data_IF_205828615615
#
_entry.id   IF_205828615615
#
_cell.length_a   1.000
_cell.length_b   1.000
_cell.length_c   1.000
_cell.angle_alpha   90.00
_cell.angle_beta   90.00
_cell.angle_gamma   90.00
#
_symmetry.space_group_name_H-M   'P 1'
#
loop_
_entity.id
_entity.type
_entity.pdbx_description
1 polymer ?
#
# COMPACT_ATOMS: atom_id res chain seq x y z
N UNK A 1 29.80 21.73 21.81
CA UNK A 1 28.76 20.92 21.49
C UNK A 1 29.11 20.06 20.90
N UNK A 2 28.47 19.11 20.89
CA UNK A 2 28.48 17.44 20.62
C UNK A 2 27.88 17.59 19.18
N UNK A 3 28.98 17.26 18.22
CA UNK A 3 28.12 16.66 16.79
C UNK A 3 27.21 15.68 16.93
N UNK A 4 25.78 16.50 16.88
CA UNK A 4 25.24 14.86 16.72
C UNK A 4 25.46 14.04 15.64
N UNK A 5 25.54 12.73 15.46
CA UNK A 5 26.18 11.85 14.40
C UNK A 5 24.45 12.02 13.50
N UNK A 6 24.61 11.88 12.36
CA UNK A 6 22.95 11.91 11.36
C UNK A 6 23.00 10.92 11.31
N UNK A 7 21.63 10.51 10.32
CA UNK A 7 21.09 8.65 10.36
C UNK A 7 21.65 8.41 9.49
N UNK A 8 22.43 8.77 8.21
CA UNK A 8 23.07 8.27 7.30
C UNK A 8 24.20 8.08 7.69
N UNK A 9 25.22 8.38 8.75
CA UNK A 9 26.16 8.21 9.51
C UNK A 9 25.65 6.75 10.27
N UNK A 10 25.28 7.15 11.44
CA UNK A 10 24.60 5.78 11.83
C UNK A 10 24.34 4.54 11.08
N UNK A 11 23.63 4.90 10.38
CA UNK A 11 23.26 3.78 9.08
C UNK A 11 24.55 3.25 8.52
N UNK A 12 25.91 3.97 8.02
CA UNK A 12 26.82 3.94 7.51
C UNK A 12 26.71 3.33 6.35
N UNK A 13 25.74 4.38 5.52
CA UNK A 13 25.55 5.05 4.46
C UNK A 13 26.97 5.43 3.56
N UNK A 14 27.58 4.62 2.00
CA UNK A 14 28.08 5.30 1.04
C UNK A 14 27.73 6.53 0.75
N UNK A 15 26.64 7.30 0.48
CA UNK A 15 25.72 8.56 0.10
C UNK A 15 25.24 9.03 1.37
N UNK A 16 26.14 9.88 1.95
CA UNK A 16 25.88 10.40 3.41
C UNK A 16 25.27 11.96 3.14
N UNK A 17 25.38 12.84 2.37
CA UNK A 17 24.75 14.33 2.18
C UNK A 17 24.28 14.35 0.62
N UNK A 18 23.85 15.54 0.56
CA UNK A 18 23.63 16.02 -0.92
C UNK A 18 24.22 16.07 -1.73
N UNK A 19 25.40 16.23 -0.98
CA UNK A 19 26.65 16.81 -2.18
C UNK A 19 27.22 15.55 -2.52
N UNK A 20 27.25 14.50 -1.87
CA UNK A 20 26.86 12.95 -2.09
C UNK A 20 26.42 12.29 -3.28
N UNK A 21 25.27 12.35 -3.21
CA UNK A 21 24.33 12.11 -4.19
C UNK A 21 24.40 12.68 -5.31
N UNK A 22 24.38 14.35 -5.68
CA UNK A 22 24.69 15.03 -7.24
C UNK A 22 25.93 14.36 -7.30
N UNK A 23 27.25 14.20 -6.84
CA UNK A 23 28.04 14.08 -7.33
C UNK A 23 27.98 12.39 -7.85
N UNK A 24 27.60 11.14 -7.48
CA UNK A 24 26.86 10.09 -7.97
C UNK A 24 26.40 10.07 -9.23
N UNK A 25 25.27 11.17 -9.03
CA UNK A 25 24.57 11.39 -10.26
C UNK A 25 24.96 12.47 -11.19
N UNK A 26 26.07 12.99 -10.99
CA UNK A 26 27.13 13.62 -12.12
C UNK A 26 27.55 12.44 -13.06
N UNK A 27 28.39 11.98 -12.52
CA UNK A 27 28.76 10.78 -13.13
C UNK A 27 28.47 10.00 -13.53
N UNK A 28 26.84 9.67 -13.04
CA UNK A 28 26.03 8.96 -13.97
C UNK A 28 25.64 9.54 -15.21
N UNK A 29 25.34 10.74 -15.18
CA UNK A 29 24.87 11.90 -16.44
C UNK A 29 26.23 12.07 -17.34
N UNK A 30 27.44 11.91 -16.76
CA UNK A 30 28.84 12.13 -17.58
C UNK A 30 28.64 11.10 -18.97
N UNK A 31 28.38 9.55 -18.16
CA UNK A 31 28.87 8.47 -18.78
C UNK A 31 27.39 8.49 -20.15
N UNK A 32 26.25 9.06 -19.17
CA UNK A 32 24.92 9.60 -20.45
C UNK A 32 25.26 10.50 -21.60
N UNK A 33 26.54 11.53 -21.35
CA UNK A 33 26.39 12.75 -21.82
C UNK A 33 25.43 13.71 -21.95
N UNK A 34 25.15 13.97 -20.71
CA UNK A 34 23.83 14.65 -20.18
C UNK A 34 24.27 16.00 -19.48
N UNK A 35 25.09 15.77 -19.19
CA UNK A 35 25.91 16.49 -17.92
C UNK A 35 25.98 18.22 -17.95
N UNK A 36 25.94 18.72 -19.51
CA UNK A 36 26.01 19.95 -20.20
C UNK A 36 24.32 20.40 -19.89
N UNK A 37 23.70 19.10 -20.45
CA UNK A 37 22.36 20.08 -20.14
C UNK A 37 20.86 19.49 -19.39
N UNK A 38 21.52 19.12 -18.43
CA UNK A 38 20.92 18.96 -16.84
C UNK A 38 21.18 19.26 -15.62
N UNK A 39 20.46 20.47 -14.87
CA UNK A 39 20.79 20.48 -13.42
C UNK A 39 20.51 19.70 -12.63
N UNK A 40 20.56 19.66 -11.35
CA UNK A 40 20.22 18.93 -9.83
C UNK A 40 19.20 20.09 -9.12
N UNK A 41 17.70 19.11 -9.57
CA UNK A 41 16.88 19.90 -8.13
C UNK A 41 17.43 19.94 -6.79
N UNK A 42 16.52 19.49 -5.90
CA UNK A 42 16.78 19.07 -4.59
C UNK A 42 16.59 17.61 -4.54
N UNK A 43 18.13 17.07 -3.92
CA UNK A 43 17.98 16.08 -3.28
C UNK A 43 17.35 15.40 -1.94
N UNK A 44 16.66 14.41 -1.98
CA UNK A 44 16.32 13.89 -0.56
C UNK A 44 16.62 12.61 -0.46
N UNK A 45 16.65 12.33 0.89
CA UNK A 45 16.42 10.89 1.82
C UNK A 45 15.20 10.00 1.60
N UNK A 46 15.27 8.58 1.45
CA UNK A 46 14.27 8.40 1.66
C UNK A 46 14.46 7.58 2.79
N UNK A 47 14.61 7.27 3.99
CA UNK A 47 15.11 6.81 5.23
C UNK A 47 14.19 5.46 4.95
N UNK A 48 12.94 5.24 4.64
CA UNK A 48 12.18 3.86 4.54
C UNK A 48 12.82 3.05 3.61
N UNK A 49 13.50 2.94 2.43
CA UNK A 49 13.83 2.42 1.56
C UNK A 49 15.28 2.84 1.54
N UNK A 50 16.24 3.08 2.33
CA UNK A 50 17.35 3.47 2.42
C UNK A 50 18.07 3.67 0.55
N UNK A 51 17.06 4.93 0.19
CA UNK A 51 17.31 5.45 -1.27
C UNK A 51 17.00 7.06 -1.37
N UNK A 52 18.68 7.32 -2.07
CA UNK A 52 18.75 9.02 -2.30
C UNK A 52 17.86 9.44 -3.95
N UNK A 53 17.01 10.35 -3.37
CA UNK A 53 16.07 10.89 -4.97
C UNK A 53 17.01 11.85 -5.42
N UNK A 54 17.37 12.22 -6.81
CA UNK A 54 17.87 13.29 -7.36
C UNK A 54 17.31 13.81 -8.39
N UNK A 55 16.29 15.01 -8.37
CA UNK A 55 15.66 15.31 -9.11
C UNK A 55 16.52 16.01 -10.23
N UNK A 56 16.06 15.51 -11.42
CA UNK A 56 16.82 15.93 -12.82
C UNK A 56 15.89 17.51 -13.59
N UNK A 57 16.44 17.99 -13.34
CA UNK A 57 15.92 19.76 -14.38
C UNK A 57 16.76 19.75 -15.74
N UNK A 58 15.85 20.53 -16.92
CA UNK A 58 16.67 20.90 -17.51
C UNK A 58 17.07 22.21 -17.37
N UNK A 59 18.43 22.36 -18.08
CA UNK A 59 18.88 23.85 -18.09
C UNK A 59 18.41 25.21 -18.65
N UNK A 60 17.90 24.60 -19.86
CA UNK A 60 17.52 25.81 -20.69
C UNK A 60 15.52 25.58 -20.28
N UNK A 61 15.02 24.80 -19.83
CA UNK A 61 13.58 24.69 -20.09
C UNK A 61 13.33 25.12 -18.20
N UNK A 62 14.22 24.42 -17.35
CA UNK A 62 13.83 24.63 -16.13
C UNK A 62 12.85 23.93 -15.81
N UNK A 63 12.63 22.93 -16.72
CA UNK A 63 11.16 22.12 -16.24
C UNK A 63 12.28 20.95 -15.40
N UNK A 64 11.14 19.92 -14.90
CA UNK A 64 11.22 18.29 -14.43
C UNK A 64 11.50 17.80 -15.16
N UNK A 65 12.66 17.51 -15.72
CA UNK A 65 13.11 15.87 -16.67
C UNK A 65 13.13 14.94 -16.52
N UNK A 66 13.02 14.31 -14.92
CA UNK A 66 13.15 12.98 -14.66
C UNK A 66 14.14 12.98 -13.07
N UNK A 67 14.16 12.18 -12.87
CA UNK A 67 14.80 11.81 -11.71
C UNK A 67 16.21 10.43 -11.83
N UNK A 68 17.24 10.64 -10.63
CA UNK A 68 17.69 9.52 -10.85
C UNK A 68 18.01 9.18 -9.08
N UNK A 69 17.26 7.62 -8.96
CA UNK A 69 17.79 6.54 -7.89
C UNK A 69 19.05 6.24 -7.42
N UNK A 70 19.66 6.34 -6.26
CA UNK A 70 20.31 6.33 -5.56
C UNK A 70 20.89 5.15 -4.89
N UNK A 71 20.97 4.06 -4.57
CA UNK A 71 21.34 3.09 -3.36
C UNK A 71 22.30 3.73 -2.28
N UNK A 72 21.62 4.02 -1.10
CA UNK A 72 22.29 4.55 -0.05
C UNK A 72 23.52 4.15 0.57
N UNK A 73 23.66 2.39 0.90
CA UNK A 73 24.49 1.62 0.97
C UNK A 73 25.51 1.60 0.25
N UNK A 74 25.29 1.39 -1.38
CA UNK A 74 26.40 1.08 -2.19
C UNK A 74 26.98 2.39 -3.05
N UNK A 75 26.09 2.98 -3.18
CA UNK A 75 26.03 4.45 -4.23
C UNK A 75 25.93 4.13 -5.79
N UNK A 76 25.20 2.95 -5.77
CA UNK A 76 24.86 2.20 -7.03
C UNK A 76 23.69 3.21 -7.59
N UNK A 77 23.33 3.01 -8.76
CA UNK A 77 22.11 3.78 -9.52
C UNK A 77 21.12 2.44 -9.13
N UNK A 78 20.16 2.70 -8.80
CA UNK A 78 18.69 1.71 -9.32
C UNK A 78 18.39 2.04 -10.34
N UNK A 79 18.83 0.83 -11.21
CA UNK A 79 18.37 1.46 -13.16
C UNK A 79 16.51 1.92 -13.40
N UNK A 80 15.70 0.73 -12.71
CA UNK A 80 14.60 0.33 -12.29
C UNK A 80 13.96 1.63 -11.62
N UNK A 81 14.03 2.44 -11.04
CA UNK A 81 13.39 3.60 -10.20
C UNK A 81 13.99 4.79 -10.61
N UNK A 82 15.72 4.70 -11.49
CA UNK A 82 15.61 6.39 -12.29
C UNK A 82 14.91 6.51 -13.78
N UNK A 83 15.27 7.69 -14.36
CA UNK A 83 15.03 8.13 -15.63
C UNK A 83 15.68 7.35 -16.50
N UNK A 84 15.34 6.84 -17.61
CA UNK A 84 16.80 6.08 -18.50
C UNK A 84 17.38 7.52 -19.27
N UNK A 85 18.32 7.20 -19.70
CA UNK A 85 18.80 8.48 -20.46
C UNK A 85 18.53 9.09 -21.90
N UNK A 86 17.82 8.25 -22.21
CA UNK A 86 17.22 8.27 -23.37
C UNK A 86 15.94 9.02 -23.63
N UNK A 87 15.11 8.55 -22.78
CA UNK A 87 14.10 9.73 -21.80
C UNK A 87 14.33 10.79 -21.59
N UNK A 88 15.61 11.17 -20.81
CA UNK A 88 15.47 12.69 -20.63
C UNK A 88 16.20 13.18 -22.15
N UNK A 89 17.01 12.85 -22.73
CA UNK A 89 17.26 13.24 -24.18
C UNK A 89 16.27 13.66 -25.24
N UNK A 90 15.18 12.75 -25.58
CA UNK A 90 13.89 13.48 -25.54
C UNK A 90 13.09 14.09 -24.68
N UNK A 91 13.00 14.30 -23.85
CA UNK A 91 12.60 15.48 -23.07
C UNK A 91 12.98 16.62 -23.00
N UNK A 92 14.62 16.76 -22.94
CA UNK A 92 15.94 17.98 -23.59
C UNK A 92 15.50 18.15 -24.70
N UNK A 93 15.20 17.48 -25.91
CA UNK A 93 14.94 17.82 -26.88
C UNK A 93 13.42 18.81 -27.86
N UNK A 94 12.54 18.78 -26.29
CA UNK A 94 11.45 18.98 -26.92
C UNK A 94 10.20 18.01 -27.50
N UNK A 95 11.00 16.70 -27.81
CA UNK A 95 10.13 15.97 -28.29
C UNK A 95 9.56 15.17 -27.69
N UNK A 96 7.51 15.57 -27.70
CA UNK A 96 6.69 14.80 -27.18
C UNK A 96 7.05 13.24 -27.28
N UNK A 97 6.70 12.79 -26.28
CA UNK A 97 6.71 10.93 -26.53
C UNK A 97 5.53 10.59 -26.86
N UNK A 98 5.38 11.20 -28.25
CA UNK A 98 4.37 10.43 -29.39
C UNK A 98 4.58 9.25 -30.32
N UNK A 99 6.17 8.58 -30.62
CA UNK A 99 6.82 7.76 -30.65
C UNK A 99 7.35 6.73 -29.74
N UNK A 100 6.94 6.29 -28.39
CA UNK A 100 6.96 4.65 -28.50
C UNK A 100 6.44 3.97 -29.46
N UNK A 101 7.34 3.26 -30.30
CA UNK A 101 6.84 2.00 -30.65
C UNK A 101 6.19 1.11 -29.95
N UNK A 102 4.94 1.29 -29.37
CA UNK A 102 4.41 0.47 -28.69
C UNK A 102 4.27 -0.88 -28.87
N UNK A 103 5.94 -1.47 -28.44
CA UNK A 103 5.83 -2.79 -27.86
C UNK A 103 4.61 -3.03 -27.71
N UNK A 104 3.15 -3.82 -28.40
CA UNK A 104 2.15 -4.18 -27.40
C UNK A 104 2.32 -5.14 -26.52
N UNK A 105 2.75 -4.45 -25.48
CA UNK A 105 2.67 -5.80 -23.74
C UNK A 105 1.06 -6.14 -24.63
N UNK A 106 1.05 -7.42 -24.87
CA UNK A 106 -0.29 -8.16 -25.17
C UNK A 106 -0.56 -7.89 -23.72
N UNK A 107 -2.35 -6.60 -24.45
CA UNK A 107 -3.04 -6.38 -23.38
C UNK A 107 -3.50 -7.85 -22.83
N UNK A 108 -3.16 -8.42 -22.10
CA UNK A 108 -3.59 -9.51 -21.52
C UNK A 108 -5.39 -9.78 -21.57
N UNK A 109 -5.79 -11.23 -22.02
CA UNK A 109 -7.03 -11.11 -21.73
C UNK A 109 -7.52 -11.29 -20.81
N UNK A 110 -8.83 -10.45 -20.90
CA UNK A 110 -9.81 -10.73 -19.35
C UNK A 110 -10.04 -12.37 -19.00
N UNK A 111 -10.17 -12.39 -17.79
CA UNK A 111 -10.29 -14.05 -17.72
C UNK A 111 -11.12 -14.20 -16.77
N UNK A 112 -12.63 -14.73 -17.29
CA UNK A 112 -14.05 -15.03 -16.58
C UNK A 112 -13.77 -15.97 -15.60
N UNK A 113 -14.11 -15.53 -14.69
CA UNK A 113 -14.49 -16.88 -13.27
C UNK A 113 -14.73 -17.77 -13.74
N UNK A 114 -14.30 -19.03 -13.55
CA UNK A 114 -15.10 -20.33 -13.70
C UNK A 114 -15.73 -20.87 -12.91
N UNK A 115 -15.48 -20.32 -11.61
CA UNK A 115 -16.11 -20.44 -10.04
C UNK A 115 -17.61 -20.36 -10.20
N UNK A 116 -18.35 -21.25 -9.65
CA UNK A 116 -19.24 -21.05 -9.54
C UNK A 116 -20.23 -20.60 -8.13
N UNK A 117 -20.95 -20.64 -7.77
CA UNK A 117 -21.43 -20.35 -6.42
C UNK A 117 -21.01 -21.30 -5.50
N UNK A 118 -20.59 -20.90 -4.31
CA UNK A 118 -20.28 -22.14 -3.62
C UNK A 118 -19.92 -21.81 -2.45
N UNK A 119 -19.96 -22.24 -1.36
CA UNK A 119 -19.94 -22.51 0.07
C UNK A 119 -19.37 -23.50 0.38
N UNK A 120 -17.62 -23.24 0.84
CA UNK A 120 -17.00 -23.87 1.12
C UNK A 120 -16.38 -23.98 2.54
N UNK A 121 -16.79 -25.17 3.61
CA UNK A 121 -16.36 -25.00 5.17
C UNK A 121 -14.93 -25.31 4.80
N UNK A 122 -14.31 -25.03 5.92
CA UNK A 122 -12.49 -25.37 5.90
C UNK A 122 -11.81 -23.93 6.81
N UNK A 123 -10.70 -24.42 6.85
CA UNK A 123 -9.59 -23.43 6.81
C UNK A 123 -9.56 -22.58 5.14
N UNK A 124 -9.44 -20.89 5.88
CA UNK A 124 -9.98 -20.15 4.55
C UNK A 124 -7.82 -20.17 4.10
N UNK A 125 -7.11 -20.27 4.94
CA UNK A 125 -5.97 -20.63 4.11
C UNK A 125 -5.43 -21.61 3.60
N UNK A 126 -6.02 -22.55 4.05
CA UNK A 126 -6.10 -23.33 2.81
C UNK A 126 -7.03 -24.15 1.19
N UNK A 127 -8.34 -23.39 1.90
CA UNK A 127 -9.02 -23.80 0.72
C UNK A 127 -8.54 -22.32 -0.51
N UNK A 128 -7.92 -21.42 -0.26
CA UNK A 128 -7.53 -20.43 -0.86
C UNK A 128 -6.40 -21.31 -1.47
N UNK A 129 -5.99 -21.58 -1.37
CA UNK A 129 -4.59 -22.94 -2.28
C UNK A 129 -5.31 -23.34 -2.76
N UNK A 130 -6.61 -23.85 -3.30
CA UNK A 130 -6.75 -24.66 -4.30
C UNK A 130 -7.96 -24.33 -5.18
N UNK A 131 -7.86 -23.11 -4.99
CA UNK A 131 -8.67 -21.85 -5.75
C UNK A 131 -7.44 -21.95 -7.44
N UNK A 132 -8.03 -21.16 -8.46
CA UNK A 132 -7.04 -21.22 -9.70
C UNK A 132 -6.89 -19.29 -9.57
N UNK A 133 -5.32 -19.14 -9.63
CA UNK A 133 -5.38 -18.12 -9.95
C UNK A 133 -6.03 -16.89 -10.79
N UNK A 134 -6.30 -15.89 -10.14
CA UNK A 134 -6.99 -14.93 -10.76
C UNK A 134 -8.68 -15.19 -10.68
N UNK A 135 -9.34 -15.86 -10.20
CA UNK A 135 -9.60 -16.58 -10.64
C UNK A 135 -11.21 -15.82 -9.55
N UNK A 136 -10.73 -14.77 -8.69
CA UNK A 136 -11.61 -13.86 -7.69
C UNK A 136 -11.99 -12.20 -8.30
N UNK A 137 -13.16 -11.90 -8.67
CA UNK A 137 -12.96 -10.52 -9.19
C UNK A 137 -13.64 -9.46 -7.59
N UNK A 138 -13.67 -9.78 -6.67
CA UNK A 138 -13.76 -8.91 -5.60
C UNK A 138 -13.78 -9.68 -4.63
N UNK A 139 -13.04 -8.96 -3.40
CA UNK A 139 -12.47 -10.06 -2.29
C UNK A 139 -13.53 -8.77 -1.39
N UNK A 140 -14.06 -9.19 -0.45
CA UNK A 140 -15.33 -8.64 0.80
C UNK A 140 -14.99 -9.45 1.98
N UNK A 141 -14.36 -8.67 3.21
CA UNK A 141 -14.67 -9.53 4.56
C UNK A 141 -14.53 -8.59 5.65
N UNK A 142 -14.29 -9.34 6.71
CA UNK A 142 -13.68 -8.68 8.09
C UNK A 142 -12.79 -9.88 9.03
N UNK A 143 -11.55 -9.92 9.36
CA UNK A 143 -10.87 -11.15 9.89
C UNK A 143 -11.38 -11.32 11.12
N UNK A 144 -11.12 -12.47 11.27
CA UNK A 144 -11.63 -13.00 12.49
C UNK A 144 -10.47 -12.20 13.79
N UNK A 145 -11.49 -11.39 14.64
CA UNK A 145 -10.46 -10.26 15.17
C UNK A 145 -9.92 -11.11 16.33
N UNK A 146 -8.37 -11.08 16.44
CA UNK A 146 -7.35 -11.69 17.94
C UNK A 146 -8.61 -11.46 18.93
N UNK A 147 -9.18 -10.85 19.78
CA UNK A 147 -9.64 -10.94 20.91
C UNK A 147 -11.41 -11.56 20.80
N UNK A 148 -12.00 -12.03 19.69
CA UNK A 148 -13.26 -12.46 19.33
C UNK A 148 -13.42 -13.59 19.84
N UNK A 149 -12.53 -14.77 20.02
CA UNK A 149 -12.62 -16.09 20.53
C UNK A 149 -11.65 -16.29 22.26
N UNK A 150 -12.27 -16.50 23.09
CA UNK A 150 -11.39 -16.60 24.00
C UNK A 150 -11.76 -18.20 24.68
N UNK A 151 -12.11 -18.87 24.00
CA UNK A 151 -12.22 -20.21 24.42
C UNK A 151 -11.50 -20.84 23.39
N UNK A 152 -11.07 -20.60 21.99
CA UNK A 152 -10.28 -20.85 21.16
C UNK A 152 -9.10 -19.54 20.97
N UNK A 153 -8.16 -19.68 21.58
CA UNK A 153 -6.76 -18.86 21.34
C UNK A 153 -6.55 -19.59 20.20
N UNK A 154 -6.72 -19.62 18.84
CA UNK A 154 -6.05 -20.28 17.99
C UNK A 154 -5.06 -19.06 17.56
N UNK A 155 -4.55 -17.90 18.36
CA UNK A 155 -3.38 -17.27 18.38
C UNK A 155 -3.20 -17.26 20.13
N UNK A 156 -1.23 -17.52 20.21
CA UNK A 156 -0.82 -17.48 21.67
C UNK A 156 -0.33 -16.20 21.40
N UNK A 157 0.12 -15.06 20.19
CA UNK A 157 0.71 -13.82 20.37
C UNK A 157 -0.33 -13.07 19.20
N UNK A 158 -0.21 -11.40 18.73
CA UNK A 158 -0.70 -11.07 18.33
C UNK A 158 0.14 -11.15 16.72
N UNK A 159 1.36 -11.26 17.04
CA UNK A 159 2.65 -11.82 16.11
C UNK A 159 2.21 -12.72 15.07
N UNK A 160 1.30 -13.93 16.05
CA UNK A 160 0.87 -15.22 15.63
C UNK A 160 -0.15 -14.50 14.20
N UNK A 161 -1.21 -13.82 14.96
CA UNK A 161 -2.33 -13.41 14.59
C UNK A 161 -1.95 -12.92 12.84
N UNK A 162 -1.04 -11.70 13.33
CA UNK A 162 -1.44 -11.04 11.84
C UNK A 162 -0.22 -12.15 10.97
N UNK A 163 0.77 -12.80 10.89
CA UNK A 163 1.27 -14.11 10.46
C UNK A 163 0.05 -14.65 9.93
N UNK A 164 -0.76 -15.17 10.20
CA UNK A 164 -1.77 -15.93 9.91
C UNK A 164 -2.84 -15.39 8.67
N UNK A 165 -3.10 -14.00 9.05
CA UNK A 165 -3.42 -12.76 8.29
C UNK A 165 -2.63 -12.34 6.99
N UNK A 166 -1.45 -12.60 7.25
CA UNK A 166 -0.96 -12.12 5.69
C UNK A 166 -0.34 -13.60 5.48
N UNK A 167 -0.61 -14.25 5.58
CA UNK A 167 -1.12 -15.80 4.70
C UNK A 167 -2.51 -15.82 3.72
N UNK A 168 -3.20 -15.29 4.18
CA UNK A 168 -4.85 -15.83 3.88
C UNK A 168 -4.45 -14.30 2.81
N UNK A 169 -3.81 -12.94 3.03
CA UNK A 169 -3.70 -11.95 2.16
C UNK A 169 -3.23 -12.34 0.84
N UNK A 170 -1.81 -13.20 0.90
CA UNK A 170 -0.97 -13.52 -0.05
C UNK A 170 -1.90 -14.67 -0.71
N UNK A 171 -2.54 -15.60 0.03
CA UNK A 171 -3.16 -16.42 -0.71
C UNK A 171 -4.51 -15.65 -1.92
N UNK A 172 -5.21 -14.61 -1.40
CA UNK A 172 -6.18 -13.99 -1.36
C UNK A 172 -5.67 -12.82 -2.48
N UNK A 173 -3.92 -12.12 -2.90
CA UNK A 173 -3.28 -11.57 -4.10
C UNK A 173 -3.53 -13.22 -5.21
N UNK A 174 -3.04 -13.81 -5.09
CA UNK A 174 -2.70 -14.90 -5.54
C UNK A 174 -4.12 -15.58 -6.86
N UNK A 175 -5.12 -15.12 -5.80
CA UNK A 175 -6.28 -15.88 -6.22
C UNK A 175 -7.65 -14.18 -6.94
N UNK A 176 -7.26 -13.71 -6.53
CA UNK A 176 -7.73 -12.03 -7.16
C UNK A 176 -7.22 -11.46 -8.22
N UNK A 177 -8.26 -11.11 -9.44
CA UNK A 177 -8.04 -11.13 -10.69
C UNK A 177 -6.90 -9.56 -10.62
N UNK A 178 -6.01 -9.56 -11.51
CA UNK A 178 -5.01 -8.38 -11.83
C UNK A 178 -6.10 -6.65 -12.19
N UNK A 179 -5.86 -6.02 -11.13
CA UNK A 179 -6.36 -4.73 -10.80
C UNK A 179 -8.01 -4.72 -10.12
N UNK A 180 -8.58 -5.60 -9.54
CA UNK A 180 -9.56 -5.74 -9.15
C UNK A 180 -9.14 -5.44 -7.64
N UNK A 181 -10.52 -5.41 -6.87
CA UNK A 181 -10.45 -4.64 -5.20
C UNK A 181 -10.55 -5.96 -4.33
N UNK A 182 -9.81 -5.63 -3.52
CA UNK A 182 -10.52 -5.97 -1.53
C UNK A 182 -10.61 -5.32 -0.89
N UNK A 183 -11.60 -5.01 -0.09
CA UNK A 183 -12.34 -4.73 0.92
C UNK A 183 -12.35 -5.26 2.22
N UNK A 184 -11.80 -4.33 2.96
CA UNK A 184 -11.29 -5.42 4.50
C UNK A 184 -12.13 -3.88 5.26
N UNK A 185 -13.30 -5.10 5.89
CA UNK A 185 -14.02 -4.41 7.25
C UNK A 185 -12.72 -4.47 8.39
N UNK A 186 -12.12 -3.51 9.19
CA UNK A 186 -11.29 -3.51 10.27
C UNK A 186 -11.59 -2.68 11.22
N UNK A 187 -11.98 -3.05 12.35
CA UNK A 187 -11.66 -1.99 13.62
C UNK A 187 -10.35 -2.45 14.64
N UNK A 188 -10.12 -1.01 15.22
CA UNK A 188 -9.14 -1.20 16.50
C UNK A 188 -9.94 -2.19 17.65
N UNK A 189 -9.27 -3.25 18.09
CA UNK A 189 -9.74 -4.09 19.06
C UNK A 189 -8.86 -3.64 20.31
N UNK A 190 -10.14 -4.12 21.38
CA UNK A 190 -10.07 -3.70 22.89
C UNK A 190 -9.46 -5.24 23.52
N UNK A 191 -8.38 -5.25 23.84
CA UNK A 191 -7.38 -6.26 24.57
C UNK A 191 -7.90 -5.79 26.13
N UNK A 192 -8.71 -6.89 27.29
CA UNK A 192 -9.11 -6.97 28.36
C UNK A 192 -7.93 -6.99 29.13
N UNK A 193 -7.99 -6.14 30.73
CA UNK A 193 -7.20 -6.31 31.47
C UNK A 193 -6.97 -7.56 32.33
N UNK A 194 -6.34 -7.93 32.58
CA UNK A 194 -6.55 -9.81 33.33
C UNK A 194 -6.33 -9.67 34.63
N UNK A 195 -6.23 -8.20 35.42
CA UNK A 195 -6.11 -8.37 36.77
C UNK A 195 -6.04 -6.62 36.85
N UNK A 196 -6.87 -6.36 38.19
CA UNK A 196 -7.45 -5.10 38.52
C UNK A 196 -6.21 -4.00 38.77
N UNK A 197 -4.42 -4.54 38.67
CA UNK A 197 -3.65 -3.73 38.58
C UNK A 197 -3.25 -3.74 37.38
N UNK A 198 -3.69 -3.86 36.28
CA UNK A 198 -3.72 -3.82 34.84
C UNK A 198 -4.16 -2.88 34.33
N UNK A 199 -3.60 -2.50 33.01
CA UNK A 199 -5.03 -1.80 31.99
C UNK A 199 -4.96 -2.60 30.68
N UNK A 200 -6.43 -2.20 30.05
CA UNK A 200 -6.49 -2.32 28.82
C UNK A 200 -6.04 -1.52 28.13
N UNK A 201 -5.30 -2.62 26.86
CA UNK A 201 -4.92 -2.29 25.82
C UNK A 201 -5.76 -2.12 24.52
N UNK A 202 -5.23 -0.97 24.00
CA UNK A 202 -6.21 -1.08 22.72
C UNK A 202 -5.50 -1.03 21.42
N UNK A 203 -5.41 -1.89 20.46
CA UNK A 203 -4.67 -2.51 19.58
C UNK A 203 -5.30 -1.84 18.20
N UNK A 204 -4.15 -1.00 17.10
CA UNK A 204 -4.29 -0.28 16.44
C UNK A 204 -4.75 -0.89 14.92
N UNK A 205 -5.37 -1.99 14.87
CA UNK A 205 -5.14 -3.41 14.18
C UNK A 205 -5.72 -2.95 12.17
N UNK A 206 -6.15 -1.88 11.99
CA UNK A 206 -6.35 -1.42 11.04
C UNK A 206 -4.78 -0.95 10.07
N UNK A 207 -3.99 -0.06 10.88
CA UNK A 207 -3.02 0.46 10.77
C UNK A 207 -2.05 -0.67 10.42
N UNK A 208 -1.91 -2.06 11.22
CA UNK A 208 -1.09 -3.17 10.59
C UNK A 208 -1.59 -3.71 9.66
N UNK A 209 -2.99 -4.08 9.69
CA UNK A 209 -3.60 -4.60 8.49
C UNK A 209 -3.14 -3.60 7.03
N UNK A 210 -2.88 -2.40 6.62
CA UNK A 210 -2.62 -1.40 6.14
C UNK A 210 -1.16 -2.04 5.43
N UNK A 211 -0.29 -2.25 6.70
CA UNK A 211 1.23 -2.49 6.45
C UNK A 211 1.39 -3.49 6.07
N UNK A 212 0.76 -4.87 6.13
CA UNK A 212 0.53 -6.28 4.85
C UNK A 212 0.51 -5.83 4.11
N UNK A 213 -1.29 -5.07 3.82
CA UNK A 213 -1.76 -4.99 2.40
C UNK A 213 -0.65 -4.40 1.06
N UNK A 214 0.38 -3.55 1.91
CA UNK A 214 1.24 -2.60 0.84
C UNK A 214 2.63 -3.46 0.58
N UNK A 215 3.06 -4.12 2.13
CA UNK A 215 3.90 -5.29 1.75
C UNK A 215 3.54 -6.34 0.48
N UNK A 216 2.58 -7.18 0.48
CA UNK A 216 1.96 -8.21 0.13
C UNK A 216 1.69 -7.56 -1.55
N UNK A 217 1.77 -5.94 -1.93
CA UNK A 217 1.64 -6.13 -3.19
C UNK A 217 0.48 -5.43 -3.46
N UNK A 218 -0.36 -4.90 -2.52
CA UNK A 218 -1.52 -4.04 -3.23
C UNK A 218 -1.56 -2.41 -3.03
N UNK A 219 -2.37 -1.90 -3.95
CA UNK A 219 -1.96 -0.86 -3.67
C UNK A 219 -3.71 -0.09 -3.03
N UNK A 220 -3.27 0.71 -1.77
CA UNK A 220 -4.32 1.57 -0.84
C UNK A 220 -5.41 2.27 -1.99
N UNK A 221 -5.94 2.12 -2.12
CA UNK A 221 -7.45 3.37 -2.54
C UNK A 221 -8.05 4.02 -1.68
N UNK A 222 -8.56 3.60 -0.85
CA UNK A 222 -9.32 4.76 -0.18
C UNK A 222 -9.53 3.93 1.39
N UNK A 223 -10.34 4.60 2.42
CA UNK A 223 -10.83 4.16 3.83
C UNK A 223 -12.11 4.93 3.76
N UNK A 224 -12.76 4.08 3.74
CA UNK A 224 -14.54 4.33 4.30
C UNK A 224 -14.86 4.18 5.40
N UNK A 225 -14.95 4.92 6.41
CA UNK A 225 -15.72 5.24 7.72
C UNK A 225 -17.14 4.67 7.58
N UNK A 226 -17.27 3.04 7.94
CA UNK A 226 -18.66 2.81 8.68
C UNK A 226 -18.72 3.17 9.71
N UNK A 227 -19.97 4.55 9.63
CA UNK A 227 -20.83 5.01 11.05
C UNK A 227 -22.12 3.59 11.32
N UNK A 228 -21.20 2.86 12.48
CA UNK A 228 -22.90 2.04 12.91
C UNK A 228 -23.65 2.52 13.70
N UNK A 229 -25.04 2.15 13.49
CA UNK A 229 -26.00 2.72 14.31
C UNK A 229 -26.25 3.34 15.67
N UNK A 230 -26.53 3.63 16.25
CA UNK A 230 -26.35 4.31 17.49
C UNK A 230 -26.63 2.97 18.73
N UNK A 231 -25.68 2.74 19.95
CA UNK A 231 -25.95 1.68 20.11
C UNK A 231 -25.04 0.61 20.39
N UNK A 232 -24.68 0.28 18.85
CA UNK A 232 -23.87 -0.97 18.24
C UNK A 232 -22.06 -1.12 19.54
N UNK A 233 -21.90 0.56 19.82
CA UNK A 233 -20.32 0.31 20.53
C UNK A 233 -21.02 0.55 21.94
N UNK A 234 -22.64 0.83 22.33
CA UNK A 234 -22.22 0.74 24.09
C UNK A 234 -22.49 -0.70 24.47
N UNK A 235 -22.15 -1.85 23.94
CA UNK A 235 -22.27 -3.05 24.86
C UNK A 235 -21.08 -3.14 25.30
N UNK A 236 -19.83 -2.93 24.95
CA UNK A 236 -18.25 -2.81 25.23
C UNK A 236 -18.56 -1.94 27.16
N UNK A 237 -19.51 -1.21 27.54
CA UNK A 237 -19.21 -0.50 28.64
C UNK A 237 -18.48 0.74 28.30
N UNK A 238 -17.68 0.63 27.20
CA UNK A 238 -16.36 1.52 27.19
C UNK A 238 -16.70 3.04 26.98
N UNK A 239 -16.63 4.56 27.73
CA UNK A 239 -17.08 5.83 28.07
C UNK A 239 -17.11 6.29 29.23
N UNK A 240 -18.14 5.05 29.86
CA UNK A 240 -18.86 5.24 31.01
C UNK A 240 -18.05 6.13 32.14
N UNK A 241 -16.97 6.07 31.99
CA UNK A 241 -16.28 6.74 33.46
C UNK A 241 -15.96 7.78 32.60
N UNK A 242 -15.62 8.08 31.62
CA UNK A 242 -15.66 9.83 31.08
C UNK A 242 -16.47 10.46 31.54
N UNK A 243 -17.77 9.30 30.77
CA UNK A 243 -19.16 10.34 31.41
C UNK A 243 -19.60 10.79 32.10
N UNK A 244 -19.44 9.90 33.53
CA UNK A 244 -19.05 10.52 35.20
C UNK A 244 -18.03 11.33 35.31
N UNK A 245 -17.24 11.25 35.42
CA UNK A 245 -16.32 12.03 36.21
C UNK A 245 -15.44 13.51 35.14
N UNK A 246 -15.42 13.01 33.60
CA UNK A 246 -15.33 14.29 32.58
C UNK A 246 -13.71 14.28 32.63
N UNK A 247 -12.74 13.81 33.72
CA UNK A 247 -11.60 14.07 33.75
C UNK A 247 -10.85 13.46 32.44
N UNK A 248 -10.05 14.57 31.91
CA UNK A 248 -9.56 14.20 30.88
C UNK A 248 -8.72 13.23 30.34
N UNK A 249 -7.99 12.11 31.82
CA UNK A 249 -7.14 11.59 31.61
C UNK A 249 -8.02 10.24 31.28
N UNK A 250 -9.36 10.31 31.61
CA UNK A 250 -10.08 9.11 31.19
C UNK A 250 -10.85 8.70 30.05
N UNK A 251 -10.32 9.84 28.90
CA UNK A 251 -10.88 9.58 27.72
C UNK A 251 -10.72 7.81 26.61
N UNK A 252 -12.10 7.32 26.80
CA UNK A 252 -11.92 6.28 26.23
C UNK A 252 -13.38 6.29 25.64
N UNK A 253 -13.36 6.61 24.48
CA UNK A 253 -14.83 7.34 23.64
C UNK A 253 -15.26 5.72 23.08
N UNK A 254 -17.23 5.30 23.05
CA UNK A 254 -17.51 4.32 22.61
C UNK A 254 -17.08 4.22 20.98
N UNK A 255 -16.54 3.57 20.54
CA UNK A 255 -16.50 2.92 18.89
C UNK A 255 -17.75 2.93 18.37
N UNK A 256 -18.30 4.38 17.89
CA UNK A 256 -19.47 3.84 16.63
C UNK A 256 -18.88 3.75 15.30
N UNK A 257 -17.89 3.65 14.92
CA UNK A 257 -17.27 3.81 13.49
C UNK A 257 -16.00 2.17 13.46
N UNK A 258 -16.09 1.86 11.94
CA UNK A 258 -14.90 0.63 11.36
C UNK A 258 -14.38 1.58 9.94
N UNK A 259 -12.99 0.83 10.14
CA UNK A 259 -12.97 1.27 8.66
C UNK A 259 -13.31 0.19 7.61
N UNK A 260 -13.54 0.41 6.63
CA UNK A 260 -13.76 -0.42 5.24
C UNK A 260 -12.10 0.21 4.42
N UNK A 261 -11.47 -0.76 4.59
CA UNK A 261 -10.03 -0.89 3.83
C UNK A 261 -10.28 -1.02 2.40
N UNK A 262 -10.06 -0.19 1.37
CA UNK A 262 -10.15 -0.68 0.05
C UNK A 262 -8.78 -0.62 -0.65
N UNK A 263 -8.48 -1.78 -1.14
CA UNK A 263 -7.50 -2.30 -1.34
C UNK A 263 -7.17 -2.25 -2.99
N UNK A 264 -6.53 -2.40 -4.10
CA UNK A 264 -6.45 -2.70 -5.48
C UNK A 264 -5.17 -3.79 -5.50
N UNK A 265 -5.32 -4.81 -6.09
CA UNK A 265 -4.31 -5.58 -6.64
C UNK A 265 -3.37 -4.95 -7.46
N UNK A 266 -1.63 -4.79 -7.42
CA UNK A 266 -1.32 -3.92 -8.03
C UNK A 266 -1.13 -4.26 -9.37
N UNK A 267 -1.27 -3.33 -10.67
CA UNK A 267 -0.92 -3.15 -12.11
C UNK A 267 -1.04 -1.99 -12.04
N UNK A 268 0.09 -1.90 -13.56
CA UNK A 268 0.54 -0.76 -14.21
C UNK A 268 -0.97 -0.27 -15.52
N UNK A 269 -1.91 -1.34 -14.90
CA UNK A 269 -3.30 -1.10 -16.01
C UNK A 269 -4.02 -0.17 -15.55
N UNK A 270 -4.50 0.50 -16.20
CA UNK A 270 -5.36 2.03 -15.81
C UNK A 270 -6.67 1.02 -15.44
N UNK A 271 -7.47 1.91 -14.39
CA UNK A 271 -8.68 1.20 -13.98
C UNK A 271 -9.65 0.82 -14.74
N UNK A 272 -9.92 1.81 -16.23
CA UNK A 272 -11.08 1.31 -17.10
C UNK A 272 -10.20 -0.09 -18.08
N UNK A 273 -9.31 -0.68 -17.68
CA UNK A 273 -8.89 -1.57 -18.43
C UNK A 273 -10.04 -2.62 -18.64
N UNK A 274 -10.27 -2.91 -16.75
CA UNK A 274 -11.03 -4.22 -16.54
C UNK A 274 -12.19 -4.43 -17.10
N UNK A 275 -12.95 -3.05 -17.41
CA UNK A 275 -14.03 -2.70 -18.15
C UNK A 275 -14.00 -2.79 -19.62
N UNK A 276 -13.27 -1.98 -19.85
CA UNK A 276 -12.88 -2.72 -21.39
C UNK A 276 -12.39 -3.73 -22.13
N UNK A 277 -11.55 -4.37 -21.23
CA UNK A 277 -11.44 -5.72 -21.58
C UNK A 277 -12.77 -6.95 -21.34
N UNK A 278 -13.70 -6.73 -20.36
CA UNK A 278 -14.83 -7.72 -20.21
C UNK A 278 -15.37 -7.86 -21.26
N UNK A 279 -15.65 -9.48 -21.63
CA UNK A 279 -15.86 -9.81 -23.01
C UNK A 279 -17.35 -9.66 -23.17
N UNK A 280 -18.25 -9.54 -21.82
CA UNK A 280 -19.51 -9.13 -21.97
C UNK A 280 -19.86 -7.33 -21.59
N UNK A 281 -20.02 -6.71 -22.96
CA UNK A 281 -20.25 -5.53 -22.68
C UNK A 281 -21.91 -4.95 -22.28
N UNK A 282 -22.50 -6.03 -22.48
CA UNK A 282 -24.13 -5.41 -21.68
C UNK A 282 -24.02 -5.48 -20.15
N UNK A 283 -23.01 -6.32 -19.65
CA UNK A 283 -23.51 -6.74 -18.36
C UNK A 283 -22.48 -5.46 -17.50
N UNK A 284 -21.20 -4.94 -18.45
CA UNK A 284 -20.54 -3.61 -17.72
C UNK A 284 -21.50 -2.59 -18.32
N UNK A 285 -22.47 -2.65 -19.09
CA UNK A 285 -23.15 -1.31 -18.84
C UNK A 285 -24.63 -1.23 -18.09
N UNK A 286 -25.43 -2.21 -17.75
CA UNK A 286 -25.75 -3.18 -16.72
C UNK A 286 -25.43 -2.40 -15.72
N UNK A 287 -23.93 -2.89 -15.11
CA UNK A 287 -23.24 -2.44 -13.77
C UNK A 287 -23.30 -1.05 -13.08
N UNK A 288 -23.56 -0.34 -14.39
CA UNK A 288 -23.48 1.57 -14.04
C UNK A 288 -24.60 1.43 -12.96
N UNK A 289 -24.07 2.34 -11.92
CA UNK A 289 -24.64 3.00 -10.96
C UNK A 289 -25.80 3.69 -11.31
N UNK A 290 -26.58 3.79 -10.98
CA UNK A 290 -27.91 4.97 -11.25
C UNK A 290 -27.35 6.38 -11.06
N UNK A 291 -28.41 6.65 -11.47
CA UNK A 291 -28.41 8.47 -11.26
C UNK A 291 -28.74 9.28 -10.19
N UNK A 292 -28.82 8.55 -8.58
CA UNK A 292 -28.89 8.47 -7.45
C UNK A 292 -27.47 8.67 -6.81
N UNK A 293 -26.66 8.44 -7.57
CA UNK A 293 -24.96 8.70 -7.00
C UNK A 293 -24.65 10.30 -6.73
#
# INVERSE_FOLDING_TARGET
>A
MLTRTTVAEKRKYNVLDVKSAKKVTAFWLERAKLENAVEFGLPEVDDRYHIWRVPLVGKTSHDRIGEVVIDAYTSLIIEDKSTKPEVLESRLLGRNDHSKTKVKKENGTYVLSSLRNTIAQGDSEELLQELPAGSVNLIFTSPPYYNARPEYTDYVTYEEYLLKIRKIIQNAHRVLAEGCFFVMNVSPVLVRRTSRSEASRRIAVPFDMHKLFIEEGYDFIDDIIWEKPEGAGWATGRGRRFAADRNPLQYKPVPVTEYLLVYRKHTDKLIDWNIRAHPDKETVKASKVGDDY
#
